data_IF_605013931151
#
_entry.id   IF_605013931151
#
_cell.length_a   1.000
_cell.length_b   1.000
_cell.length_c   1.000
_cell.angle_alpha   90.00
_cell.angle_beta   90.00
_cell.angle_gamma   90.00
#
_symmetry.space_group_name_H-M   'P 1'
#
loop_
_entity.id
_entity.type
_entity.pdbx_description
1 polymer ?
#
# COMPACT_ATOMS: atom_id res chain seq x y z
N UNK A 1 25.86 -1.88 -20.24
CA UNK A 1 25.91 -2.80 -18.78
C UNK A 1 24.43 -2.45 -18.64
N UNK A 2 24.09 -3.60 -18.78
CA UNK A 2 22.12 -3.77 -18.41
C UNK A 2 22.09 -2.66 -17.19
N UNK A 3 20.61 -2.83 -17.01
CA UNK A 3 20.26 -2.25 -15.30
C UNK A 3 20.03 -3.30 -14.53
N UNK A 4 19.93 -4.56 -15.25
CA UNK A 4 20.36 -5.83 -14.16
C UNK A 4 21.27 -5.91 -13.88
N UNK A 5 22.46 -5.61 -14.41
CA UNK A 5 24.13 -5.73 -14.24
C UNK A 5 24.45 -4.54 -13.10
N UNK A 6 23.86 -3.47 -13.51
CA UNK A 6 24.09 -2.28 -12.54
C UNK A 6 23.36 -2.94 -10.99
N UNK A 7 22.21 -3.42 -11.22
CA UNK A 7 21.60 -3.67 -9.81
C UNK A 7 22.54 -4.72 -9.35
N UNK A 8 22.85 -5.52 -9.84
CA UNK A 8 23.93 -6.42 -9.24
C UNK A 8 24.91 -6.20 -8.32
N UNK A 9 25.48 -5.13 -8.99
CA UNK A 9 26.90 -4.51 -8.69
C UNK A 9 26.44 -3.80 -7.97
N UNK A 10 25.68 -3.49 -7.42
CA UNK A 10 24.85 -2.17 -6.48
C UNK A 10 24.89 -3.08 -5.39
N UNK A 11 23.71 -3.99 -5.45
CA UNK A 11 23.34 -5.00 -4.20
C UNK A 11 25.31 -5.75 -3.43
N UNK A 12 25.92 -6.04 -4.75
CA UNK A 12 27.69 -6.91 -4.29
C UNK A 12 28.04 -6.03 -3.39
N UNK A 13 28.21 -4.65 -3.84
CA UNK A 13 28.60 -3.79 -2.75
C UNK A 13 28.22 -3.53 -1.91
N UNK A 14 26.95 -2.97 -1.94
CA UNK A 14 25.86 -3.17 -0.63
C UNK A 14 25.73 -4.38 0.25
N UNK A 15 26.02 -5.71 0.29
CA UNK A 15 25.48 -6.61 0.88
C UNK A 15 26.15 -7.01 2.43
N UNK A 16 27.61 -6.15 2.55
CA UNK A 16 27.59 -6.78 3.71
C UNK A 16 27.89 -5.06 4.62
N UNK A 17 27.82 -4.34 4.09
CA UNK A 17 27.35 -2.75 4.50
C UNK A 17 26.05 -2.49 4.40
N UNK A 18 25.72 -1.14 5.18
CA UNK A 18 24.78 -0.47 5.46
C UNK A 18 24.82 0.43 4.01
N UNK A 19 23.13 0.56 3.07
CA UNK A 19 22.85 0.84 1.96
C UNK A 19 22.70 2.33 2.46
N UNK A 20 23.56 3.16 1.60
CA UNK A 20 23.11 4.70 1.80
C UNK A 20 22.24 5.30 0.91
N UNK A 21 21.49 6.05 0.66
CA UNK A 21 20.35 6.53 0.30
C UNK A 21 19.85 7.10 -1.27
N UNK A 22 21.18 7.22 -1.61
CA UNK A 22 21.41 7.22 -3.16
C UNK A 22 21.49 6.13 -3.50
N UNK A 23 22.15 5.45 -2.92
CA UNK A 23 22.32 4.00 -3.62
C UNK A 23 21.04 3.20 -3.74
N UNK A 24 19.90 3.59 -2.31
CA UNK A 24 18.91 2.95 -2.21
C UNK A 24 17.81 3.58 -3.21
N UNK A 25 17.87 5.16 -3.43
CA UNK A 25 16.98 5.66 -4.36
C UNK A 25 17.32 5.12 -5.86
N UNK A 26 18.68 4.70 -6.67
CA UNK A 26 18.92 4.14 -7.19
C UNK A 26 18.57 2.93 -7.67
N UNK A 27 18.54 2.08 -6.59
CA UNK A 27 18.15 0.25 -6.70
C UNK A 27 16.62 0.55 -7.00
N UNK A 28 15.77 1.18 -5.81
CA UNK A 28 14.52 1.65 -6.56
C UNK A 28 13.99 2.23 -7.89
N UNK A 29 14.81 2.81 -8.50
CA UNK A 29 14.69 3.23 -9.97
C UNK A 29 14.86 2.35 -10.92
N UNK A 30 15.89 1.19 -10.79
CA UNK A 30 16.34 0.51 -11.33
C UNK A 30 15.20 -0.73 -11.58
N UNK A 31 14.39 -0.92 -10.30
CA UNK A 31 13.50 -1.71 -10.30
C UNK A 31 12.49 -1.59 -11.29
N UNK A 32 12.03 -0.61 -11.71
CA UNK A 32 11.15 -0.10 -12.08
C UNK A 32 11.15 -0.61 -14.19
N UNK A 33 12.33 -0.86 -13.97
CA UNK A 33 12.80 -0.77 -15.49
C UNK A 33 13.30 -2.95 -16.19
N UNK A 34 13.51 -3.74 -14.74
CA UNK A 34 13.69 -4.47 -15.06
C UNK A 34 12.34 -5.33 -15.43
N UNK A 35 12.89 -6.86 -16.60
CA UNK A 35 12.14 -7.79 -17.05
C UNK A 35 11.27 -8.38 -15.71
N UNK A 36 10.12 -8.93 -15.68
CA UNK A 36 9.13 -9.85 -14.18
C UNK A 36 10.65 -10.66 -14.14
N UNK A 37 11.79 -11.64 -15.19
CA UNK A 37 12.39 -12.45 -15.26
C UNK A 37 13.14 -12.36 -14.38
N UNK A 38 13.91 -11.11 -14.63
CA UNK A 38 14.91 -10.35 -13.52
C UNK A 38 14.71 -10.08 -12.60
N UNK A 39 13.51 -9.62 -11.82
CA UNK A 39 13.28 -9.22 -10.96
C UNK A 39 12.90 -10.46 -9.80
N UNK A 40 12.47 -11.63 -10.77
CA UNK A 40 12.33 -12.79 -10.12
C UNK A 40 13.87 -14.05 -9.70
N UNK A 41 15.16 -13.65 -10.75
CA UNK A 41 16.26 -13.88 -10.50
C UNK A 41 16.69 -12.97 -8.89
N UNK A 42 16.50 -11.81 -8.80
CA UNK A 42 16.86 -10.69 -8.20
C UNK A 42 16.51 -11.04 -7.12
N UNK A 43 15.27 -11.70 -6.46
CA UNK A 43 14.39 -11.61 -5.66
C UNK A 43 15.36 -13.16 -4.79
N UNK A 44 15.40 -13.80 -5.45
CA UNK A 44 16.05 -15.26 -4.93
C UNK A 44 17.86 -14.89 -5.12
N UNK A 45 18.32 -13.40 -5.02
CA UNK A 45 19.61 -13.84 -5.42
C UNK A 45 20.22 -13.34 -4.16
N UNK A 46 21.17 -13.98 -3.76
CA UNK A 46 21.83 -14.09 -2.39
C UNK A 46 22.49 -12.72 -1.78
N UNK A 47 23.17 -11.86 -2.91
CA UNK A 47 23.41 -10.88 -2.61
C UNK A 47 22.22 -9.76 -2.70
N UNK A 48 20.72 -9.57 -2.70
CA UNK A 48 19.90 -8.41 -2.01
C UNK A 48 19.86 -9.13 -0.45
N UNK A 49 20.86 -8.87 -0.02
CA UNK A 49 21.42 -8.23 1.68
C UNK A 49 21.89 -7.19 1.65
N UNK A 50 21.32 -6.54 3.35
CA UNK A 50 22.43 -5.59 3.82
C UNK A 50 22.67 -5.95 5.31
N UNK A 51 23.73 -5.37 5.71
CA UNK A 51 24.18 -5.54 6.97
C UNK A 51 22.88 -5.31 7.99
N UNK A 52 21.85 -4.52 7.88
CA UNK A 52 20.74 -4.33 8.75
C UNK A 52 19.46 -5.04 8.01
N UNK A 53 19.14 -5.83 9.10
CA UNK A 53 18.04 -6.37 8.84
C UNK A 53 16.55 -6.07 8.09
N UNK A 54 16.73 -5.15 8.75
CA UNK A 54 15.31 -3.80 8.37
C UNK A 54 15.67 -3.22 6.95
N UNK A 55 16.78 -3.27 6.43
CA UNK A 55 17.04 -2.69 5.03
C UNK A 55 16.72 -3.70 4.16
N UNK A 56 17.54 -4.82 4.58
CA UNK A 56 17.46 -6.12 3.91
C UNK A 56 15.79 -6.31 3.95
N UNK A 57 14.81 -6.66 3.87
CA UNK A 57 13.51 -6.22 4.30
C UNK A 57 12.72 -5.63 3.24
N UNK A 58 12.81 -4.44 3.65
CA UNK A 58 13.10 -3.32 2.65
C UNK A 58 13.19 -3.88 1.47
N UNK A 59 14.27 -3.74 1.14
CA UNK A 59 14.95 -3.75 -0.18
C UNK A 59 13.74 -5.50 -1.30
N UNK A 60 13.76 -6.37 -0.08
CA UNK A 60 12.79 -7.38 -0.59
C UNK A 60 11.39 -7.52 -0.77
N UNK A 61 11.09 -6.59 -0.13
CA UNK A 61 9.65 -5.50 -0.36
C UNK A 61 9.54 -4.80 -1.52
N UNK A 62 10.56 -4.22 -2.07
CA UNK A 62 10.44 -3.23 -2.80
C UNK A 62 10.25 -4.28 -4.42
N UNK A 63 11.50 -5.35 -4.72
CA UNK A 63 11.25 -6.23 -5.47
C UNK A 63 10.11 -7.25 -5.68
N UNK A 64 9.36 -7.16 -4.64
CA UNK A 64 8.14 -7.62 -4.33
C UNK A 64 7.21 -6.64 -5.05
N UNK A 65 7.06 -5.53 -4.62
CA UNK A 65 5.86 -4.58 -4.78
C UNK A 65 6.27 -4.23 -6.69
N UNK A 66 8.02 -4.25 -6.87
CA UNK A 66 8.35 -4.35 -8.40
C UNK A 66 7.43 -5.55 -9.01
N UNK A 67 7.63 -7.15 -8.83
CA UNK A 67 7.21 -7.93 -9.70
C UNK A 67 5.41 -7.82 -9.43
N UNK A 68 5.00 -7.33 -8.92
CA UNK A 68 3.51 -7.29 -8.50
C UNK A 68 2.85 -6.01 -8.97
N UNK A 69 3.30 -5.50 -9.26
CA UNK A 69 3.00 -4.05 -9.73
C UNK A 69 1.74 -3.88 -10.40
N UNK A 70 2.11 -4.93 -11.42
CA UNK A 70 0.62 -4.85 -12.47
C UNK A 70 -0.65 -5.68 -11.68
N UNK A 71 -0.55 -6.48 -11.24
CA UNK A 71 -1.53 -7.52 -10.53
C UNK A 71 -2.08 -6.33 -9.76
N UNK A 72 -1.58 -5.91 -8.36
CA UNK A 72 -1.74 -4.33 -7.75
C UNK A 72 -2.28 -3.46 -8.21
N UNK A 73 -1.90 -3.11 -9.35
CA UNK A 73 -2.27 -1.49 -10.36
C UNK A 73 -4.08 -2.40 -10.92
N UNK A 74 -3.72 -3.95 -11.27
CA UNK A 74 -4.81 -4.02 -11.78
C UNK A 74 -6.48 -4.24 -10.97
N UNK A 75 -5.25 -5.06 -9.82
CA UNK A 75 -6.95 -4.97 -8.06
C UNK A 75 -7.02 -3.86 -7.55
N UNK A 76 -6.24 -2.61 -7.57
CA UNK A 76 -6.90 -1.57 -7.17
C UNK A 76 -7.59 -0.50 -8.32
N UNK A 77 -7.23 -0.69 -9.74
CA UNK A 77 -8.58 -0.22 -10.29
C UNK A 77 -9.73 -0.77 -10.17
N UNK A 78 -9.64 -2.38 -10.26
CA UNK A 78 -10.58 -2.74 -10.40
C UNK A 78 -11.40 -2.50 -9.07
N UNK A 79 -10.98 -2.80 -7.84
CA UNK A 79 -11.76 -1.87 -6.15
C UNK A 79 -12.32 -0.99 -6.48
N UNK A 80 -11.65 0.42 -7.23
CA UNK A 80 -12.09 1.65 -7.87
C UNK A 80 -13.19 1.79 -8.24
N UNK A 81 -13.54 0.57 -9.01
CA UNK A 81 -14.76 0.82 -10.19
C UNK A 81 -15.91 -0.15 -10.05
N UNK A 82 -15.35 -0.83 -8.96
CA UNK A 82 -16.41 -2.08 -8.04
C UNK A 82 -17.89 -1.00 -6.89
N UNK A 83 -18.64 -1.72 -7.13
CA UNK A 83 -19.99 -1.29 -6.72
C UNK A 83 -19.83 -1.43 -4.35
N UNK A 84 -20.37 0.06 -4.13
CA UNK A 84 -19.97 0.09 -2.74
C UNK A 84 -20.52 -1.27 -1.96
N UNK A 85 -21.50 -1.67 -1.88
CA UNK A 85 -22.29 -2.96 -1.62
C UNK A 85 -21.00 -3.81 -1.95
N UNK A 86 -20.43 -4.23 -2.99
CA UNK A 86 -19.36 -5.57 -3.41
C UNK A 86 -18.38 -5.51 -2.85
N UNK A 87 -17.44 -4.38 -2.50
CA UNK A 87 -16.71 -3.60 -1.67
C UNK A 87 -17.31 -4.09 -0.08
N UNK A 88 -18.17 -3.69 0.32
CA UNK A 88 -18.89 -4.28 1.45
C UNK A 88 -18.21 -5.87 1.82
N UNK A 89 -18.87 -7.06 0.96
CA UNK A 89 -18.79 -7.81 1.09
C UNK A 89 -17.47 -8.56 0.97
N UNK A 90 -16.63 -7.73 0.16
CA UNK A 90 -15.34 -8.50 -0.02
C UNK A 90 -14.70 -7.53 1.28
N UNK A 91 -15.08 -6.85 1.73
CA UNK A 91 -14.53 -6.18 3.50
C UNK A 91 -15.11 -7.08 4.30
N UNK A 92 -16.23 -7.35 4.13
CA UNK A 92 -16.34 -8.54 5.91
C UNK A 92 -15.90 -9.93 5.04
N UNK A 93 -15.31 -10.57 4.00
CA UNK A 93 -15.03 -11.20 3.82
C UNK A 93 -13.13 -11.67 4.03
N UNK A 94 -13.45 -11.92 5.46
CA UNK A 94 -11.74 -11.86 5.95
C UNK A 94 -11.20 -13.18 5.84
N UNK A 95 -11.38 -13.84 4.71
CA UNK A 95 -10.46 -15.08 3.89
C UNK A 95 -9.84 -14.64 2.71
N UNK A 96 -10.72 -12.98 2.20
CA UNK A 96 -10.01 -12.86 0.79
C UNK A 96 -9.31 -11.96 1.06
N UNK A 97 -8.22 -12.17 0.44
CA UNK A 97 -6.67 -11.45 -0.02
C UNK A 97 -6.63 -9.94 -0.15
N UNK A 98 -7.69 -9.28 -0.40
CA UNK A 98 -8.01 -8.19 -0.51
C UNK A 98 -8.84 -7.08 0.63
N UNK A 99 -9.19 -7.14 1.74
CA UNK A 99 -9.75 -6.73 2.88
C UNK A 99 -9.21 -4.99 3.02
N UNK A 100 -8.05 -5.05 3.12
CA UNK A 100 -7.21 -4.03 3.17
C UNK A 100 -7.55 -2.79 1.96
N UNK A 101 -8.03 -3.34 0.54
CA UNK A 101 -7.51 -2.45 -0.19
C UNK A 101 -9.09 -1.85 -0.61
N UNK A 102 -10.06 -2.86 -0.28
CA UNK A 102 -11.76 -2.41 0.24
C UNK A 102 -11.92 -1.83 1.45
N UNK A 103 -11.18 -1.93 1.99
CA UNK A 103 -11.14 -0.82 3.62
C UNK A 103 -10.60 0.39 3.33
N UNK A 104 -9.56 0.83 2.47
CA UNK A 104 -8.50 2.02 2.11
C UNK A 104 -10.15 2.42 1.26
N UNK A 105 -10.61 1.78 0.09
CA UNK A 105 -11.27 2.48 -0.76
C UNK A 105 -12.74 3.00 0.00
N UNK A 106 -13.29 2.13 0.77
CA UNK A 106 -14.38 2.50 1.57
C UNK A 106 -14.51 3.37 2.42
N UNK A 107 -13.13 3.81 3.05
CA UNK A 107 -12.77 5.07 3.35
C UNK A 107 -12.74 6.32 2.93
N UNK A 108 -12.19 6.47 1.45
CA UNK A 108 -12.27 7.27 0.55
C UNK A 108 -13.66 7.83 0.54
N UNK A 109 -14.22 6.86 -0.14
CA UNK A 109 -15.92 7.00 -0.42
C UNK A 109 -16.58 7.67 0.15
N UNK A 110 -16.76 7.60 1.61
CA UNK A 110 -17.34 7.69 3.09
C UNK A 110 -16.82 9.12 3.54
N UNK A 111 -15.29 9.74 3.38
CA UNK A 111 -15.13 10.64 3.07
C UNK A 111 -15.47 11.70 1.68
N UNK A 112 -15.69 11.29 0.47
CA UNK A 112 -16.27 12.12 -0.49
C UNK A 112 -17.65 12.18 -0.20
N UNK A 113 -18.31 11.38 0.41
CA UNK A 113 -19.55 12.43 0.62
C UNK A 113 -20.58 10.40 0.17
N UNK A 114 -19.87 9.54 -0.40
CA UNK A 114 -20.62 8.50 -0.95
C UNK A 114 -20.94 7.50 -0.61
N UNK A 115 -22.09 6.72 -0.56
CA UNK A 115 -22.72 6.12 0.32
C UNK A 115 -22.68 5.93 1.98
N UNK A 116 -22.38 7.30 2.27
CA UNK A 116 -22.15 7.37 3.76
C UNK A 116 -22.78 6.65 4.91
N UNK A 117 -24.14 6.19 4.82
CA UNK A 117 -25.03 5.44 5.79
C UNK A 117 -24.39 4.26 5.88
N UNK A 118 -24.53 2.77 4.48
CA UNK A 118 -23.90 1.96 4.01
C UNK A 118 -21.98 1.55 4.52
N UNK A 119 -21.77 2.61 4.39
CA UNK A 119 -20.17 2.30 4.72
C UNK A 119 -20.38 2.51 6.41
N UNK A 120 -20.94 3.57 6.92
CA UNK A 120 -21.13 3.31 8.53
C UNK A 120 -21.54 2.40 9.20
N UNK A 121 -22.73 1.70 8.36
CA UNK A 121 -23.28 0.43 8.80
C UNK A 121 -22.23 -1.09 9.20
N UNK A 122 -21.40 -1.15 7.85
CA UNK A 122 -20.64 -2.03 7.91
C UNK A 122 -19.30 -1.65 8.50
N UNK A 123 -18.68 -0.46 9.04
CA UNK A 123 -17.56 -0.28 9.64
C UNK A 123 -17.98 -0.15 11.22
N UNK A 124 -19.56 -0.13 11.73
CA UNK A 124 -20.10 -0.27 12.75
C UNK A 124 -20.18 -1.66 13.34
N UNK A 125 -20.17 -2.49 12.50
CA UNK A 125 -20.24 -3.89 12.59
C UNK A 125 -19.63 -4.60 12.46
N UNK A 126 -17.87 -3.99 12.08
CA UNK A 126 -16.80 -4.36 11.49
C UNK A 126 -15.67 -4.76 13.03
N UNK A 127 -14.52 -4.31 12.98
CA UNK A 127 -13.29 -4.38 14.11
C UNK A 127 -13.58 -2.70 14.67
N UNK A 128 -12.88 -3.20 15.91
CA UNK A 128 -12.66 -1.68 17.47
C UNK A 128 -12.39 -0.77 16.52
N UNK A 129 -10.88 -0.99 15.68
CA UNK A 129 -10.67 0.03 14.88
C UNK A 129 -11.50 0.71 13.99
N UNK A 130 -12.03 -0.01 13.38
CA UNK A 130 -12.81 0.60 11.71
C UNK A 130 -14.07 1.39 12.97
N UNK A 131 -14.52 1.10 13.85
CA UNK A 131 -15.45 1.58 14.62
C UNK A 131 -14.67 2.95 14.90
N UNK A 132 -13.56 2.62 15.79
CA UNK A 132 -12.80 4.14 15.93
C UNK A 132 -12.82 5.45 15.02
N UNK A 133 -12.24 4.61 13.80
CA UNK A 133 -12.03 5.56 13.07
C UNK A 133 -13.68 6.28 12.35
N UNK A 134 -14.95 5.29 12.34
CA UNK A 134 -15.60 6.45 12.07
C UNK A 134 -15.96 7.39 12.83
N UNK A 135 -15.95 6.74 14.39
CA UNK A 135 -15.92 8.08 14.93
C UNK A 135 -15.02 8.97 15.28
N UNK A 136 -14.16 9.10 14.42
CA UNK A 136 -13.45 10.28 14.16
C UNK A 136 -13.50 11.16 13.08
N UNK A 137 -14.08 10.52 12.12
CA UNK A 137 -14.62 10.98 11.02
C UNK A 137 -15.96 11.97 11.76
N UNK A 138 -16.94 11.61 12.27
CA UNK A 138 -17.61 12.13 12.71
C UNK A 138 -17.57 13.22 13.57
N UNK A 139 -16.64 13.09 14.32
CA UNK A 139 -16.41 14.04 15.06
C UNK A 139 -15.79 15.05 14.35
N UNK A 140 -15.17 15.14 13.29
CA UNK A 140 -14.08 15.86 12.82
C UNK A 140 -15.26 16.72 12.07
N UNK A 141 -16.02 16.07 11.24
CA UNK A 141 -17.33 16.69 10.23
C UNK A 141 -18.37 17.90 11.43
N UNK A 142 -18.70 17.43 12.81
CA UNK A 142 -18.55 18.15 13.85
C UNK A 142 -18.56 19.68 14.09
N UNK A 143 -17.05 19.29 14.48
CA UNK A 143 -16.22 20.16 14.84
C UNK A 143 -16.18 21.75 13.54
N UNK A 144 -16.03 21.05 12.56
CA UNK A 144 -15.18 21.83 11.40
C UNK A 144 -16.97 22.56 10.92
N UNK A 145 -18.30 21.90 10.87
CA UNK A 145 -19.43 22.49 11.52
C UNK A 145 -19.72 23.67 12.43
N UNK A 146 -19.16 23.72 13.33
CA UNK A 146 -18.87 24.77 14.50
C UNK A 146 -18.05 25.41 14.84
N UNK A 147 -17.35 25.40 14.00
CA UNK A 147 -15.90 26.58 13.96
C UNK A 147 -16.55 27.59 12.77
N UNK A 148 -17.46 27.51 11.94
CA UNK A 148 -18.36 27.92 11.07
C UNK A 148 -19.61 29.07 11.38
N UNK A 149 -19.83 28.21 13.03
CA UNK A 149 -21.48 29.05 13.41
C UNK A 149 -20.47 30.19 14.77
N UNK A 150 -19.67 30.32 14.85
CA UNK A 150 -18.82 31.50 15.76
C UNK A 150 -18.66 32.66 15.39
N UNK A 151 -19.24 32.84 13.83
CA UNK A 151 -18.77 34.40 13.31
C UNK A 151 -20.20 35.02 13.41
N UNK A 152 -20.31 35.72 14.54
CA UNK A 152 -21.72 36.27 14.27
C UNK A 152 -21.48 37.34 15.40
#
# INVERSE_FOLDING_TARGET
MTEFEIIMALCRRNHFTEWNDSDLREYVGLLQKLSRQELFALSRSRWVGSKSLAQERMLKEEITKAIFKDKIGKRERRIKTEDTEALIEEFRDKRGGCVSLARKELRERYKAGTDRYMIAEAFNAATKNDQQWLKWQIRKERYANSSYKRSY
#
